data_IF_219220446551
#
_entry.id   IF_219220446551
#
_cell.length_a   1.000
_cell.length_b   1.000
_cell.length_c   1.000
_cell.angle_alpha   90.00
_cell.angle_beta   90.00
_cell.angle_gamma   90.00
#
_symmetry.space_group_name_H-M   'P 1'
#
loop_
_entity.id
_entity.type
_entity.pdbx_description
1 polymer ?
#
# COMPACT_ATOMS: atom_id res chain seq x y z
N UNK A 1 45.58 -15.18 17.95
CA UNK A 1 45.15 -15.50 19.47
C UNK A 1 44.75 -14.50 20.03
N UNK A 2 43.74 -13.61 19.69
CA UNK A 2 42.88 -13.00 21.09
C UNK A 2 42.34 -13.73 21.97
N UNK A 3 42.54 -13.06 23.74
CA UNK A 3 41.20 -13.52 24.34
C UNK A 3 39.87 -12.84 23.97
N UNK A 4 39.10 -13.23 24.76
CA UNK A 4 37.22 -12.63 24.74
C UNK A 4 37.27 -11.20 24.87
N UNK A 5 37.91 -10.97 25.87
CA UNK A 5 38.40 -9.91 26.55
C UNK A 5 38.97 -8.54 25.59
N UNK A 6 40.17 -8.86 24.85
CA UNK A 6 40.99 -8.28 24.44
C UNK A 6 40.20 -8.01 22.63
N UNK A 7 39.73 -9.00 22.36
CA UNK A 7 38.37 -9.12 21.36
C UNK A 7 37.39 -7.91 21.11
N UNK A 8 37.17 -8.08 22.54
CA UNK A 8 36.14 -6.59 23.18
C UNK A 8 36.91 -5.30 22.87
N UNK A 9 37.77 -5.57 23.49
CA UNK A 9 38.90 -4.17 23.23
C UNK A 9 38.85 -3.74 22.05
N UNK A 10 39.06 -4.41 20.85
CA UNK A 10 39.69 -4.27 19.78
C UNK A 10 38.27 -4.05 18.79
N UNK A 11 37.61 -4.19 19.23
CA UNK A 11 35.66 -4.03 18.91
C UNK A 11 35.51 -2.87 19.19
N UNK A 12 35.94 -2.26 20.06
CA UNK A 12 35.43 -1.10 20.90
C UNK A 12 36.20 -0.03 20.17
N UNK A 13 37.55 0.08 20.20
CA UNK A 13 38.35 0.59 19.24
C UNK A 13 38.07 0.90 17.71
N UNK A 14 37.16 -0.18 17.32
CA UNK A 14 36.64 -0.09 15.83
C UNK A 14 35.49 0.80 16.03
N UNK A 15 34.68 1.09 16.85
CA UNK A 15 32.91 1.53 17.30
C UNK A 15 33.02 3.15 17.64
N UNK A 16 34.50 3.70 17.74
CA UNK A 16 34.58 5.26 18.69
C UNK A 16 34.42 6.03 17.16
N UNK A 17 34.28 7.03 17.69
CA UNK A 17 34.15 8.20 16.60
C UNK A 17 36.15 9.01 16.38
N UNK A 18 36.63 8.39 17.21
CA UNK A 18 38.69 7.75 17.16
C UNK A 18 38.97 6.73 16.81
N UNK A 19 38.28 5.89 15.67
CA UNK A 19 38.15 4.63 15.23
C UNK A 19 39.51 4.80 14.74
N UNK A 20 40.46 5.08 14.10
CA UNK A 20 41.72 5.20 13.20
C UNK A 20 42.92 5.32 14.64
N UNK A 21 43.07 5.86 15.19
CA UNK A 21 44.20 6.24 16.20
C UNK A 21 43.98 5.40 17.33
N UNK A 22 42.77 5.07 17.99
CA UNK A 22 42.52 3.78 18.27
C UNK A 22 42.61 2.18 17.87
N UNK A 23 42.42 2.22 16.68
CA UNK A 23 42.98 0.89 16.12
C UNK A 23 44.43 0.79 15.60
N UNK A 24 45.21 1.87 15.42
CA UNK A 24 46.79 2.13 15.06
C UNK A 24 46.95 1.58 16.66
N UNK A 25 46.88 2.09 17.85
CA UNK A 25 47.41 1.80 19.26
C UNK A 25 47.25 0.00 19.30
N UNK A 26 46.49 -0.57 18.90
CA UNK A 26 46.41 -2.18 18.68
C UNK A 26 46.91 -2.51 17.70
N UNK A 27 47.24 -2.07 16.85
CA UNK A 27 48.46 -2.74 15.04
C UNK A 27 49.27 -4.26 16.10
N UNK A 28 50.30 -3.73 17.09
CA UNK A 28 51.41 -4.20 17.23
C UNK A 28 50.94 -5.31 18.03
N UNK A 29 49.76 -4.86 18.76
CA UNK A 29 49.08 -6.79 19.41
C UNK A 29 48.69 -7.40 18.49
N UNK A 30 47.54 -7.11 17.35
CA UNK A 30 46.86 -7.64 16.22
C UNK A 30 47.81 -8.17 15.62
N UNK A 31 48.87 -7.88 14.97
CA UNK A 31 49.78 -8.25 13.95
C UNK A 31 50.74 -9.51 14.50
N UNK A 32 51.34 -9.26 16.37
CA UNK A 32 52.07 -10.00 16.46
C UNK A 32 51.22 -11.08 17.16
N UNK A 33 50.44 -11.34 18.04
CA UNK A 33 49.10 -11.99 17.66
C UNK A 33 49.00 -13.51 16.35
N UNK A 34 48.15 -12.35 15.34
CA UNK A 34 48.22 -12.91 14.13
C UNK A 34 49.43 -13.71 13.43
N UNK A 35 50.62 -13.19 13.77
CA UNK A 35 52.26 -14.20 13.19
C UNK A 35 52.21 -15.02 14.82
N UNK A 36 52.34 -15.12 15.46
CA UNK A 36 52.32 -16.16 16.45
C UNK A 36 51.01 -17.28 16.64
N UNK A 37 50.00 -16.75 15.42
CA UNK A 37 49.14 -18.31 14.65
C UNK A 37 49.28 -18.23 13.74
N UNK A 38 50.39 -18.41 12.84
CA UNK A 38 50.84 -18.85 11.51
C UNK A 38 50.86 -17.93 10.49
N UNK A 39 50.31 -16.59 10.79
CA UNK A 39 50.29 -15.98 9.67
C UNK A 39 51.67 -15.18 9.30
N UNK A 40 51.80 -15.17 7.85
CA UNK A 40 53.16 -14.49 7.48
C UNK A 40 53.05 -13.00 8.07
N UNK A 41 54.08 -11.84 8.03
CA UNK A 41 54.21 -10.72 8.73
C UNK A 41 53.27 -9.90 7.74
N UNK A 42 53.12 -10.51 6.66
CA UNK A 42 52.76 -9.49 5.34
C UNK A 42 51.59 -9.37 5.43
N UNK A 43 50.91 -11.04 5.78
CA UNK A 43 49.44 -11.52 5.54
C UNK A 43 48.78 -10.69 6.95
N UNK A 44 49.70 -10.90 8.36
CA UNK A 44 49.11 -10.17 9.16
C UNK A 44 48.79 -8.71 9.32
N UNK A 45 49.50 -7.70 8.75
CA UNK A 45 49.40 -6.55 8.03
C UNK A 45 48.04 -5.97 7.21
N UNK A 46 48.59 -6.87 5.99
CA UNK A 46 46.92 -6.60 5.44
C UNK A 46 45.61 -6.96 6.16
N UNK A 47 45.43 -8.24 6.69
CA UNK A 47 43.95 -8.11 7.61
C UNK A 47 44.14 -6.97 8.39
N UNK A 48 45.17 -6.66 9.47
CA UNK A 48 44.91 -5.63 9.95
C UNK A 48 44.43 -4.03 9.30
N UNK A 49 44.70 -4.08 8.02
CA UNK A 49 44.80 -2.93 7.55
C UNK A 49 42.94 -3.25 6.88
N UNK A 50 42.72 -4.32 6.38
CA UNK A 50 41.31 -4.62 5.95
C UNK A 50 40.24 -4.22 7.12
N UNK A 51 40.73 -4.74 8.83
CA UNK A 51 39.80 -4.43 9.49
C UNK A 51 39.53 -3.01 9.88
N UNK A 52 40.96 -2.55 10.06
CA UNK A 52 41.09 -1.24 10.26
C UNK A 52 39.67 -0.26 9.14
N UNK A 53 39.78 -0.24 7.96
CA UNK A 53 38.93 0.37 6.91
C UNK A 53 37.49 -0.29 7.37
N UNK A 54 37.31 -1.34 7.68
CA UNK A 54 36.04 -2.17 8.10
C UNK A 54 34.83 -1.18 9.36
N UNK A 55 36.05 -0.66 10.39
CA UNK A 55 35.96 -0.24 11.60
C UNK A 55 34.92 0.68 11.55
N UNK A 56 34.86 1.77 10.60
CA UNK A 56 33.77 2.65 10.60
C UNK A 56 32.55 2.09 9.75
N UNK A 57 32.23 1.34 9.14
CA UNK A 57 31.11 0.57 8.85
C UNK A 57 30.36 -0.79 9.22
N UNK A 58 31.26 -1.17 10.91
CA UNK A 58 30.99 -2.16 11.34
C UNK A 58 29.57 -2.10 12.22
N UNK A 59 28.72 -3.02 12.22
CA UNK A 59 27.93 -2.98 12.84
C UNK A 59 27.27 -4.39 13.31
N UNK A 60 27.16 -4.16 14.45
CA UNK A 60 26.03 -5.00 15.18
C UNK A 60 25.15 -5.95 15.07
N UNK A 61 25.87 -7.74 14.52
CA UNK A 61 25.67 -8.77 14.40
C UNK A 61 24.34 -8.96 14.48
N UNK A 62 24.02 -8.88 16.04
CA UNK A 62 23.39 -9.35 16.99
C UNK A 62 21.78 -8.65 17.00
N UNK A 63 21.96 -6.87 16.74
CA UNK A 63 20.97 -6.04 16.33
C UNK A 63 20.68 -6.04 15.32
N UNK A 64 21.71 -6.44 14.11
CA UNK A 64 20.83 -6.80 12.83
C UNK A 64 20.00 -7.77 12.69
N UNK A 65 20.54 -8.96 13.18
CA UNK A 65 19.85 -9.77 13.55
C UNK A 65 18.20 -10.05 13.89
N UNK A 66 17.94 -9.54 15.28
CA UNK A 66 16.95 -9.06 16.06
C UNK A 66 15.57 -8.24 14.97
N UNK A 67 16.49 -7.43 14.45
CA UNK A 67 15.94 -6.66 13.43
C UNK A 67 15.24 -7.02 11.91
N UNK A 68 16.02 -8.14 11.62
CA UNK A 68 15.83 -8.89 10.26
C UNK A 68 14.67 -9.77 10.77
N UNK A 69 14.65 -10.66 11.63
CA UNK A 69 13.62 -11.05 12.24
C UNK A 69 12.50 -10.60 11.89
N UNK A 70 12.26 -9.68 12.74
CA UNK A 70 11.10 -8.48 12.79
C UNK A 70 10.76 -8.00 11.15
N UNK A 71 11.77 -8.04 10.63
CA UNK A 71 11.32 -7.41 9.27
C UNK A 71 11.16 -8.69 7.88
N UNK A 72 11.69 -9.71 8.64
CA UNK A 72 11.06 -10.84 7.72
C UNK A 72 10.01 -11.50 8.05
N UNK A 73 9.06 -11.54 9.80
CA UNK A 73 8.25 -12.18 10.42
C UNK A 73 6.91 -11.44 9.43
N UNK A 74 7.54 -9.73 9.74
CA UNK A 74 6.14 -8.71 8.57
C UNK A 74 6.18 -9.13 7.27
N UNK A 75 7.28 -9.59 6.92
CA UNK A 75 7.16 -9.51 5.31
C UNK A 75 6.27 -10.66 5.14
N UNK A 76 6.54 -11.35 5.65
CA UNK A 76 5.81 -12.91 5.87
C UNK A 76 4.05 -12.86 5.88
N UNK A 77 3.95 -12.64 6.83
CA UNK A 77 2.33 -11.44 7.50
C UNK A 77 1.74 -11.05 6.02
N UNK A 78 2.55 -9.75 5.33
CA UNK A 78 1.65 -9.15 4.19
C UNK A 78 1.57 -10.07 3.03
N UNK A 79 2.80 -11.30 3.11
CA UNK A 79 2.66 -12.01 1.61
C UNK A 79 1.52 -13.06 2.16
N UNK A 80 1.25 -14.13 3.19
CA UNK A 80 0.58 -15.11 3.68
C UNK A 80 -0.70 -14.91 4.02
N UNK A 81 -1.29 -13.33 4.79
CA UNK A 81 -2.15 -12.88 5.86
C UNK A 81 -2.32 -11.23 5.81
N UNK A 82 -2.23 -11.07 4.24
CA UNK A 82 -2.45 -9.71 3.73
C UNK A 82 -3.48 -8.97 4.26
N UNK A 83 -4.68 -9.51 3.96
CA UNK A 83 -6.04 -8.90 5.16
C UNK A 83 -5.80 -8.50 6.42
N UNK A 84 -5.25 -9.26 7.26
CA UNK A 84 -5.30 -9.22 8.79
C UNK A 84 -3.79 -8.62 8.98
N UNK A 85 -2.93 -8.80 8.18
CA UNK A 85 -1.59 -7.66 8.42
C UNK A 85 -2.32 -6.33 8.12
N UNK A 86 -2.74 -6.00 7.00
CA UNK A 86 -3.29 -4.55 7.09
C UNK A 86 -4.02 -3.57 8.22
N UNK A 87 -5.30 -4.93 8.44
CA UNK A 87 -6.14 -4.48 9.74
C UNK A 87 -5.31 -4.25 10.46
N UNK A 88 -4.34 -5.55 11.03
CA UNK A 88 -3.03 -4.87 12.10
C UNK A 88 -2.46 -3.72 12.20
N UNK A 89 -1.79 -3.34 11.44
CA UNK A 89 -1.34 -2.08 10.61
C UNK A 89 -2.33 -0.85 10.97
N UNK A 90 -3.99 -0.67 10.59
CA UNK A 90 -5.17 0.25 10.70
C UNK A 90 -4.99 0.62 12.29
N UNK A 91 -5.28 -1.02 13.07
CA UNK A 91 -5.69 -0.76 14.08
C UNK A 91 -4.61 0.12 14.85
N UNK A 92 -3.40 -0.18 15.07
CA UNK A 92 -2.51 0.36 15.65
C UNK A 92 -2.03 2.14 15.54
N UNK A 93 -2.83 2.52 14.82
CA UNK A 93 -2.25 3.80 14.28
C UNK A 93 -2.52 4.80 14.89
N UNK A 94 -1.70 5.80 15.03
CA UNK A 94 -0.97 6.10 14.14
C UNK A 94 0.60 5.84 14.22
N UNK A 95 0.41 5.03 12.80
CA UNK A 95 2.22 4.51 12.75
C UNK A 95 2.63 4.84 11.55
N UNK A 96 4.26 5.80 11.99
CA UNK A 96 4.87 6.05 10.72
C UNK A 96 4.35 6.64 9.76
N UNK A 97 4.40 7.14 8.57
CA UNK A 97 4.46 7.63 7.68
C UNK A 97 3.06 7.77 6.70
N UNK A 98 2.56 7.26 6.70
CA UNK A 98 1.27 6.68 5.79
C UNK A 98 0.54 6.94 6.56
N UNK A 99 -0.99 7.57 5.38
CA UNK A 99 -2.30 7.77 6.47
C UNK A 99 -3.03 6.15 6.05
N UNK A 100 -4.64 5.91 6.74
CA UNK A 100 -4.90 4.92 6.84
C UNK A 100 -5.68 4.73 5.41
N UNK A 101 -5.72 5.92 4.38
CA UNK A 101 -6.16 5.79 3.16
C UNK A 101 -5.31 5.05 2.37
N UNK A 102 -4.03 5.45 2.51
CA UNK A 102 -2.72 4.95 1.54
C UNK A 102 -2.84 3.38 1.64
N UNK A 103 -2.77 3.10 3.40
CA UNK A 103 -2.37 1.65 3.22
C UNK A 103 -4.20 1.13 3.41
N UNK A 104 -5.20 1.33 3.33
CA UNK A 104 -6.71 0.58 2.01
C UNK A 104 -6.06 0.73 0.52
N UNK A 105 -5.47 1.93 0.37
CA UNK A 105 -5.40 2.07 -1.30
C UNK A 105 -3.99 0.61 -1.58
N UNK A 106 -3.11 0.47 -1.06
CA UNK A 106 -2.19 -0.26 -1.25
C UNK A 106 -2.81 -1.79 -0.83
N UNK A 107 -3.25 -2.08 -0.29
CA UNK A 107 -4.73 -3.26 -0.06
C UNK A 107 -5.30 -3.29 -0.61
N UNK A 108 -6.25 -2.38 -1.67
CA UNK A 108 -7.29 -2.66 -2.59
C UNK A 108 -6.20 -2.74 -3.80
N UNK A 109 -5.11 -2.32 -4.34
CA UNK A 109 -4.01 -2.57 -5.06
C UNK A 109 -3.53 -4.14 -4.86
N UNK A 110 -3.54 -4.75 -4.11
CA UNK A 110 -3.33 -6.03 -4.16
C UNK A 110 -4.31 -6.65 -4.14
N UNK A 111 -5.43 -6.64 -4.61
CA UNK A 111 -6.65 -7.24 -4.58
C UNK A 111 -7.55 -7.35 -3.37
N UNK A 112 -7.30 -7.32 -2.48
CA UNK A 112 -7.95 -7.00 -0.81
C UNK A 112 -9.47 -6.50 -1.18
N UNK A 113 -10.45 -7.21 -0.80
CA UNK A 113 -11.66 -6.37 -0.74
C UNK A 113 -11.89 -5.16 0.50
N UNK A 114 -11.84 -4.52 0.59
CA UNK A 114 -12.51 -3.24 1.53
C UNK A 114 -13.96 -3.32 1.81
N UNK A 115 -14.48 -3.36 2.49
CA UNK A 115 -16.06 -3.27 2.44
C UNK A 115 -16.26 -1.55 3.41
N UNK A 116 -17.14 -1.34 3.33
CA UNK A 116 -17.38 0.55 3.88
C UNK A 116 -18.09 -0.66 4.93
N UNK A 117 -18.05 0.37 6.28
CA UNK A 117 -18.96 0.59 7.52
C UNK A 117 -20.04 0.28 6.96
N UNK A 118 -20.68 -0.40 8.39
CA UNK A 118 -21.74 -0.93 8.73
C UNK A 118 -22.38 -1.08 10.69
N UNK A 119 -23.67 -0.36 10.53
CA UNK A 119 -23.35 -0.36 11.68
C UNK A 119 -24.36 -1.45 12.49
N UNK A 120 -24.55 -2.66 11.91
CA UNK A 120 -24.85 -3.63 12.38
C UNK A 120 -24.23 -4.38 12.03
N UNK A 121 -23.24 -4.42 10.99
CA UNK A 121 -21.74 -5.53 11.17
C UNK A 121 -20.19 -4.94 11.45
N UNK A 122 -20.04 -3.72 11.62
CA UNK A 122 -18.73 -3.69 12.06
C UNK A 122 -18.66 -3.24 13.68
N UNK A 123 -17.76 -4.38 14.17
CA UNK A 123 -16.86 -3.50 15.01
C UNK A 123 -16.45 -2.20 15.30
N UNK A 124 -15.91 -2.17 16.86
CA UNK A 124 -15.31 -0.91 16.75
C UNK A 124 -13.84 -0.80 16.37
N UNK A 125 -13.36 -1.84 16.42
CA UNK A 125 -12.18 -1.76 15.59
C UNK A 125 -12.15 -2.59 14.28
N UNK A 126 -10.94 -1.94 13.18
CA UNK A 126 -11.05 -2.70 11.54
C UNK A 126 -11.19 -4.21 12.29
N UNK A 127 -11.99 -5.01 11.26
CA UNK A 127 -11.89 -6.85 11.29
C UNK A 127 -12.10 -7.23 9.63
N UNK A 128 -11.32 -8.46 10.01
CA UNK A 128 -11.21 -9.36 8.31
C UNK A 128 -12.49 -10.62 8.38
N UNK A 129 -12.94 -10.00 7.10
CA UNK A 129 -14.40 -10.60 6.76
C UNK A 129 -14.14 -11.99 5.75
N UNK A 130 -14.54 -13.37 6.00
CA UNK A 130 -14.55 -14.05 4.93
C UNK A 130 -15.19 -13.93 3.93
N UNK A 131 -14.71 -13.37 2.60
CA UNK A 131 -14.66 -13.41 1.52
C UNK A 131 -14.47 -14.31 0.44
N UNK A 132 -15.95 -14.68 -0.34
CA UNK A 132 -15.54 -15.83 -1.08
C UNK A 132 -14.48 -15.53 -2.35
N UNK A 133 -13.56 -16.28 -2.42
CA UNK A 133 -12.66 -16.05 -3.44
C UNK A 133 -13.49 -16.84 -4.87
N UNK A 134 -13.24 -16.01 -5.95
CA UNK A 134 -13.88 -16.85 -7.27
C UNK A 134 -13.49 -18.03 -7.82
N UNK A 135 -12.57 -18.33 -6.88
CA UNK A 135 -12.06 -20.02 -7.27
C UNK A 135 -12.18 -21.34 -6.61
N UNK A 136 -13.78 -20.96 -5.74
CA UNK A 136 -14.22 -22.33 -5.34
C UNK A 136 -15.14 -22.56 -6.37
N UNK A 137 -14.87 -22.66 -7.59
CA UNK A 137 -15.37 -24.16 -8.38
C UNK A 137 -14.69 -25.55 -8.30
N UNK A 138 -15.67 -26.66 -7.58
CA UNK A 138 -15.10 -27.70 -6.96
C UNK A 138 -14.56 -28.02 -7.85
N UNK A 139 -13.24 -28.44 -7.39
CA UNK A 139 -12.01 -29.05 -8.44
C UNK A 139 -12.91 -30.89 -8.84
N UNK A 140 -12.77 -31.38 -9.87
CA UNK A 140 -13.20 -32.33 -10.28
C UNK A 140 -11.99 -33.02 -10.10
N UNK A 141 -12.51 -34.16 -9.18
CA UNK A 141 -11.63 -34.99 -8.63
C UNK A 141 -9.99 -35.65 -9.70
N UNK A 142 -9.09 -35.60 -9.08
CA UNK A 142 -7.83 -35.72 -9.58
C UNK A 142 -7.73 -37.17 -10.48
N UNK A 143 -8.30 -37.88 -11.77
CA UNK A 143 -7.38 -39.31 -11.39
C UNK A 143 -6.47 -39.82 -11.45
N UNK A 144 -5.87 -40.38 -10.49
CA UNK A 144 -4.56 -40.78 -10.04
C UNK A 144 -3.95 -41.42 -11.63
N UNK A 145 -2.51 -40.80 -11.32
CA UNK A 145 -1.30 -40.88 -12.86
C UNK A 145 -1.25 -42.36 -12.87
N UNK A 146 -1.12 -42.90 -13.93
CA UNK A 146 -0.53 -44.67 -13.89
C UNK A 146 1.25 -44.99 -13.12
N UNK A 147 1.62 -45.45 -12.35
CA UNK A 147 2.68 -45.88 -12.28
C UNK A 147 3.95 -46.09 -13.00
N UNK A 148 5.11 -45.73 -13.12
CA UNK A 148 6.28 -45.17 -13.81
C UNK A 148 6.87 -46.41 -13.90
N UNK A 149 6.82 -47.26 -14.81
CA UNK A 149 7.31 -48.12 -15.27
C UNK A 149 9.32 -48.40 -15.56
N UNK A 150 9.81 -48.53 -14.04
CA UNK A 150 11.39 -48.92 -14.22
C UNK A 150 11.92 -49.27 -14.93
N UNK A 151 12.57 -48.87 -16.22
CA UNK A 151 13.88 -49.39 -17.30
C UNK A 151 15.13 -50.07 -16.87
N UNK A 152 15.23 -51.61 -16.61
CA UNK A 152 16.32 -51.78 -16.29
C UNK A 152 16.90 -53.04 -17.17
N UNK A 153 17.76 -53.30 -18.00
CA UNK A 153 18.49 -54.27 -18.49
C UNK A 153 18.61 -54.26 -19.78
N UNK A 154 19.79 -54.41 -20.32
CA UNK A 154 20.54 -54.97 -21.52
C UNK A 154 20.20 -55.88 -22.52
N UNK A 155 19.80 -55.88 -23.31
CA UNK A 155 20.41 -56.94 -25.02
C UNK A 155 20.38 -56.47 -25.85
N UNK A 156 21.30 -56.15 -27.02
CA UNK A 156 21.70 -56.79 -28.04
C UNK A 156 21.59 -57.85 -28.47
N UNK A 157 21.75 -58.20 -30.02
CA UNK A 157 21.93 -58.09 -31.27
C UNK A 157 20.98 -58.24 -32.73
N UNK A 158 21.07 -57.33 -33.42
CA UNK A 158 21.31 -57.92 -35.00
C UNK A 158 20.31 -57.80 -36.08
N UNK A 159 20.50 -56.88 -37.39
CA UNK A 159 21.80 -56.88 -38.80
C UNK A 159 20.44 -56.91 -39.28
N UNK A 160 20.87 -56.81 -40.56
CA UNK A 160 20.58 -56.44 -41.81
C UNK A 160 18.94 -55.22 -42.72
N UNK A 161 19.07 -54.85 -43.64
CA UNK A 161 19.85 -54.67 -44.43
C UNK A 161 18.71 -53.61 -45.45
N UNK A 162 19.90 -52.82 -46.54
CA UNK A 162 19.61 -51.84 -47.64
C UNK A 162 18.50 -50.61 -47.47
N UNK A 163 18.65 -49.35 -48.06
CA UNK A 163 19.68 -49.38 -48.95
C UNK A 163 18.96 -47.86 -49.31
N UNK A 164 20.00 -47.00 -49.82
CA UNK A 164 19.80 -45.94 -50.85
C UNK A 164 20.07 -44.27 -50.15
N UNK A 165 21.26 -43.79 -50.25
CA UNK A 165 21.58 -42.29 -49.87
C UNK A 165 21.86 -41.76 -51.70
N UNK A 166 21.29 -40.50 -52.22
CA UNK A 166 22.50 -39.35 -51.62
C UNK A 166 21.84 -37.82 -51.36
N UNK A 167 22.16 -36.79 -51.26
CA UNK A 167 23.41 -36.47 -51.39
C UNK A 167 23.56 -34.96 -51.02
N UNK A 168 24.59 -34.52 -50.09
CA UNK A 168 25.35 -33.46 -49.97
C UNK A 168 25.07 -32.28 -49.63
N UNK A 169 25.07 -31.32 -48.18
CA UNK A 169 26.61 -31.15 -48.16
C UNK A 169 26.85 -30.18 -46.53
N UNK A 170 27.89 -30.06 -46.30
CA UNK A 170 28.71 -29.95 -45.13
C UNK A 170 28.61 -28.80 -44.86
N UNK A 171 29.62 -28.33 -43.62
CA UNK A 171 29.52 -28.47 -42.13
C UNK A 171 29.69 -27.34 -41.51
N UNK A 172 29.29 -27.52 -40.04
CA UNK A 172 29.99 -26.42 -39.05
C UNK A 172 30.24 -26.67 -37.10
N UNK A 173 30.83 -27.05 -37.16
CA UNK A 173 31.15 -27.28 -35.44
C UNK A 173 30.05 -26.55 -34.41
N UNK A 174 28.93 -28.02 -33.82
CA UNK A 174 28.62 -28.16 -32.82
C UNK A 174 29.18 -28.09 -31.22
N UNK A 175 29.42 -26.98 -30.36
CA UNK A 175 29.71 -26.56 -29.27
C UNK A 175 28.54 -26.63 -28.69
N UNK A 176 28.08 -27.04 -27.25
CA UNK A 176 26.87 -27.04 -26.65
C UNK A 176 26.66 -25.80 -25.80
N UNK A 177 25.80 -24.84 -26.40
CA UNK A 177 25.34 -23.36 -25.73
C UNK A 177 24.26 -24.39 -24.63
N UNK A 178 25.05 -24.19 -23.59
CA UNK A 178 24.22 -23.61 -22.04
C UNK A 178 22.95 -22.97 -22.36
N UNK A 179 21.61 -23.38 -22.37
CA UNK A 179 20.79 -22.29 -22.49
C UNK A 179 20.88 -22.39 -20.99
N UNK A 180 21.64 -21.26 -20.47
CA UNK A 180 21.03 -20.86 -18.51
C UNK A 180 19.79 -20.24 -19.42
N UNK A 181 18.08 -21.13 -18.77
CA UNK A 181 17.41 -20.35 -18.41
C UNK A 181 16.99 -19.30 -17.40
N UNK A 182 17.24 -18.08 -17.98
CA UNK A 182 16.85 -17.02 -17.61
C UNK A 182 15.37 -16.99 -16.82
N UNK A 183 15.35 -17.24 -15.66
CA UNK A 183 13.87 -17.28 -15.13
C UNK A 183 13.12 -16.21 -15.30
N UNK A 184 12.10 -16.48 -15.90
CA UNK A 184 10.67 -15.48 -16.64
C UNK A 184 10.09 -15.03 -15.33
N UNK A 185 10.82 -13.92 -14.88
CA UNK A 185 10.08 -13.11 -13.84
C UNK A 185 9.09 -12.34 -14.08
N UNK A 186 7.96 -13.18 -14.52
CA UNK A 186 6.33 -13.02 -14.64
C UNK A 186 5.87 -12.66 -13.31
N UNK A 187 5.93 -11.57 -12.46
CA UNK A 187 5.61 -11.32 -11.67
C UNK A 187 3.84 -11.66 -12.20
N UNK A 188 3.69 -12.83 -11.74
CA UNK A 188 2.60 -13.62 -11.41
C UNK A 188 1.14 -12.97 -10.83
N UNK A 189 0.15 -12.58 -11.54
CA UNK A 189 -1.31 -12.25 -11.44
C UNK A 189 -1.45 -13.33 -10.85
N UNK A 190 -1.29 -13.28 -9.48
CA UNK A 190 -1.96 -14.77 -8.53
C UNK A 190 -3.84 -13.50 -8.88
N UNK A 191 -4.13 -13.54 -9.63
CA UNK A 191 -6.09 -13.51 -9.55
C UNK A 191 -6.76 -14.57 -8.74
N UNK A 192 -5.81 -15.24 -7.42
CA UNK A 192 -6.54 -15.89 -6.52
C UNK A 192 -6.85 -14.49 -5.65
N UNK A 193 -8.17 -14.56 -5.40
CA UNK A 193 -9.25 -13.80 -4.84
C UNK A 193 -8.78 -14.02 -3.22
N UNK A 194 -8.46 -13.02 -2.35
CA UNK A 194 -8.16 -13.34 -1.11
C UNK A 194 -9.98 -13.48 -0.63
N UNK A 195 -9.48 -15.00 0.66
CA UNK A 195 -10.18 -15.25 1.13
C UNK A 195 -10.79 -14.50 2.01
N UNK A 196 -10.24 -13.48 2.54
CA UNK A 196 -10.79 -12.44 3.32
C UNK A 196 -10.36 -11.08 2.97
N UNK A 197 -12.06 -10.05 3.08
CA UNK A 197 -11.94 -8.48 3.36
C UNK A 197 -11.81 -7.63 4.21
N UNK A 198 -10.86 -6.97 4.17
CA UNK A 198 -11.60 -5.71 5.25
C UNK A 198 -12.63 -5.03 5.11
N UNK A 199 -13.51 -5.40 6.43
CA UNK A 199 -14.43 -3.98 6.86
C UNK A 199 -13.46 -3.21 7.78
N UNK A 200 -14.32 -1.97 7.68
CA UNK A 200 -13.70 -0.75 8.25
C UNK A 200 -14.45 -1.25 9.52
N UNK A 201 -14.21 -0.34 10.69
CA UNK A 201 -14.82 -0.22 12.05
C UNK A 201 -15.12 1.24 12.55
N UNK A 202 -15.84 1.30 13.33
CA UNK A 202 -16.98 2.31 13.59
C UNK A 202 -15.53 3.73 14.11
N UNK A 203 -14.48 2.60 14.88
CA UNK A 203 -13.63 4.09 14.74
C UNK A 203 -13.29 4.93 14.28
N UNK A 204 -12.80 4.51 12.99
CA UNK A 204 -12.32 5.53 11.47
C UNK A 204 -13.77 6.56 11.39
N UNK A 205 -14.90 6.40 11.59
CA UNK A 205 -15.74 7.53 11.79
C UNK A 205 -15.50 9.13 12.88
N UNK A 206 -15.48 10.47 11.92
CA UNK A 206 -14.98 11.25 12.93
C UNK A 206 -16.41 11.46 14.04
N UNK A 207 -16.33 11.89 15.30
CA UNK A 207 -17.15 12.41 15.84
C UNK A 207 -17.16 10.92 16.51
N UNK A 208 -17.31 9.94 16.51
CA UNK A 208 -17.67 8.73 17.14
C UNK A 208 -16.89 8.60 18.62
N UNK A 209 -16.66 8.44 19.38
CA UNK A 209 -15.96 8.21 20.86
C UNK A 209 -16.41 7.32 21.78
N UNK A 210 -15.53 6.44 21.95
CA UNK A 210 -15.90 5.68 23.06
C UNK A 210 -17.39 5.42 23.68
N UNK A 211 -17.78 6.59 24.11
CA UNK A 211 -20.01 7.06 25.02
C UNK A 211 -20.18 6.06 23.57
N UNK A 212 -20.01 6.88 22.30
CA UNK A 212 -21.04 6.44 21.02
C UNK A 212 -20.79 4.81 21.00
N UNK A 213 -19.32 4.46 21.02
CA UNK A 213 -19.58 2.93 20.81
C UNK A 213 -20.16 2.04 21.72
N UNK A 214 -20.03 2.47 23.28
CA UNK A 214 -20.57 2.00 24.22
C UNK A 214 -22.42 1.54 24.12
N UNK A 215 -22.80 2.70 23.50
CA UNK A 215 -23.89 2.67 23.25
C UNK A 215 -24.28 1.76 22.10
N UNK A 216 -24.17 2.42 20.77
CA UNK A 216 -24.11 1.10 19.73
C UNK A 216 -23.68 -0.21 20.00
N UNK A 217 -23.07 -0.71 20.54
CA UNK A 217 -22.98 -2.21 21.09
C UNK A 217 -23.78 -2.82 21.60
N UNK A 218 -24.19 -1.44 22.96
CA UNK A 218 -25.01 -2.46 23.71
C UNK A 218 -27.11 -2.24 23.12
N UNK A 219 -27.10 -1.36 22.49
CA UNK A 219 -28.29 -1.82 21.86
C UNK A 219 -28.56 -2.61 20.85
N UNK A 220 -27.26 -2.64 20.02
CA UNK A 220 -27.17 -3.88 19.05
C UNK A 220 -26.98 -5.27 19.60
N UNK A 221 -26.80 -5.54 20.78
CA UNK A 221 -26.87 -6.68 21.92
C UNK A 221 -28.18 -6.82 21.96
N UNK A 222 -29.20 -6.47 21.69
CA UNK A 222 -30.55 -6.33 21.72
C UNK A 222 -31.32 -6.90 20.49
N UNK A 223 -30.69 -6.61 19.56
CA UNK A 223 -30.64 -7.35 18.32
C UNK A 223 -30.47 -6.13 17.17
N UNK A 224 -29.92 -6.76 15.69
CA UNK A 224 -29.97 -6.13 14.55
C UNK A 224 -30.64 -4.62 14.82
N UNK A 225 -30.54 -3.64 13.94
CA UNK A 225 -30.98 -2.28 13.75
C UNK A 225 -32.51 -2.43 12.74
N UNK A 226 -33.45 -2.33 12.58
CA UNK A 226 -34.10 -2.06 11.32
C UNK A 226 -34.07 -0.76 10.60
N UNK A 227 -33.30 0.16 10.90
CA UNK A 227 -33.36 0.75 10.01
C UNK A 227 -33.04 2.57 10.54
N UNK A 228 -32.96 3.34 10.15
CA UNK A 228 -32.03 4.84 10.75
C UNK A 228 -33.25 5.44 11.69
N UNK A 229 -34.48 4.94 11.25
CA UNK A 229 -35.17 5.94 12.57
C UNK A 229 -35.11 4.35 13.76
N UNK A 230 -34.79 3.25 14.16
CA UNK A 230 -35.10 2.47 15.11
C UNK A 230 -33.47 2.98 15.56
N UNK A 231 -32.35 3.15 14.80
CA UNK A 231 -30.88 3.42 15.27
C UNK A 231 -30.66 4.53 16.30
N UNK A 232 -31.61 5.41 15.58
CA UNK A 232 -32.15 7.16 16.19
C UNK A 232 -32.61 7.02 17.49
N UNK A 233 -33.87 5.96 17.94
CA UNK A 233 -34.67 5.77 18.84
C UNK A 233 -33.97 5.44 19.85
N UNK A 234 -33.02 4.48 19.81
CA UNK A 234 -32.59 3.37 20.36
C UNK A 234 -31.34 4.46 20.96
N UNK A 235 -30.33 4.50 20.31
CA UNK A 235 -28.86 5.23 20.36
C UNK A 235 -28.89 6.42 20.87
N UNK A 236 -29.58 7.11 20.24
CA UNK A 236 -29.91 8.91 20.75
C UNK A 236 -29.02 9.47 20.39
N UNK A 237 -28.14 9.33 19.51
CA UNK A 237 -26.99 10.03 18.75
C UNK A 237 -27.21 10.86 18.76
N UNK A 238 -25.88 12.35 18.69
CA UNK A 238 -26.19 13.30 18.03
C UNK A 238 -26.30 13.61 16.34
N UNK A 239 -27.16 14.50 15.86
CA UNK A 239 -27.60 14.13 14.32
C UNK A 239 -26.56 14.36 14.16
N UNK A 240 -24.95 14.87 13.92
CA UNK A 240 -24.20 15.25 13.10
C UNK A 240 -23.22 14.05 13.19
N UNK A 241 -23.18 13.13 13.85
CA UNK A 241 -23.05 11.50 13.97
C UNK A 241 -23.86 10.58 12.95
N UNK A 242 -25.32 10.62 13.15
CA UNK A 242 -26.17 10.11 12.51
C UNK A 242 -25.96 10.70 11.06
N UNK A 243 -25.92 11.86 10.80
CA UNK A 243 -25.81 12.29 9.51
C UNK A 243 -24.32 12.24 8.54
N UNK A 244 -23.02 11.91 9.39
CA UNK A 244 -21.82 11.06 8.86
C UNK A 244 -22.35 9.32 8.74
N UNK A 245 -22.73 9.06 9.76
CA UNK A 245 -22.95 7.36 9.33
C UNK A 245 -24.05 7.35 8.34
N UNK A 246 -24.60 7.77 7.84
CA UNK A 246 -25.61 8.07 6.22
C UNK A 246 -24.70 8.28 5.67
N UNK A 247 -23.75 9.63 5.23
CA UNK A 247 -23.38 10.02 4.24
C UNK A 247 -22.47 8.76 3.72
N UNK A 248 -21.73 7.99 4.92
CA UNK A 248 -20.49 7.17 4.31
C UNK A 248 -21.12 5.71 3.88
N UNK A 249 -22.43 5.33 3.98
CA UNK A 249 -22.92 4.39 3.48
C UNK A 249 -23.21 3.50 4.94
N UNK A 250 -22.92 3.77 6.29
CA UNK A 250 -23.35 2.94 7.07
C UNK A 250 -24.85 2.12 7.04
N UNK A 251 -25.36 3.05 6.62
CA UNK A 251 -26.88 1.86 5.82
C UNK A 251 -27.15 1.82 4.74
N UNK A 252 -26.19 1.29 4.12
CA UNK A 252 -26.58 0.84 2.29
C UNK A 252 -27.31 -0.46 2.78
N UNK A 253 -27.13 -1.38 3.70
CA UNK A 253 -27.99 -2.36 3.47
C UNK A 253 -29.35 -2.31 3.77
N UNK A 254 -30.26 -0.95 3.96
CA UNK A 254 -31.15 -0.81 4.02
C UNK A 254 -32.47 -0.52 2.37
N UNK A 255 -31.51 -0.68 1.42
CA UNK A 255 -31.27 -0.30 -0.56
C UNK A 255 -32.00 1.33 -0.42
N UNK A 256 -31.96 2.05 1.31
CA UNK A 256 -32.38 3.29 -0.08
C UNK A 256 -31.46 4.31 -0.10
N UNK A 257 -32.02 4.89 -0.89
CA UNK A 257 -30.25 5.86 -1.55
C UNK A 257 -29.98 6.86 -0.07
N UNK A 258 -28.69 6.55 -0.36
CA UNK A 258 -28.28 7.99 1.17
C UNK A 258 -28.69 9.55 1.03
N UNK A 259 -29.00 9.52 -0.11
CA UNK A 259 -29.99 11.08 -0.50
C UNK A 259 -30.53 11.22 0.54
N UNK A 260 -31.91 10.24 -0.20
CA UNK A 260 -33.00 10.13 0.40
C UNK A 260 -33.28 9.59 2.62
N UNK A 261 -32.17 8.96 2.66
CA UNK A 261 -32.08 8.67 4.27
C UNK A 261 -31.50 10.32 5.10
N UNK A 262 -30.91 10.97 4.11
CA UNK A 262 -29.99 12.39 4.42
C UNK A 262 -31.50 13.69 4.42
N UNK A 263 -32.17 13.09 3.64
CA UNK A 263 -33.56 14.19 3.49
C UNK A 263 -34.31 13.60 4.97
N UNK A 264 -34.95 12.44 4.73
CA UNK A 264 -35.31 11.70 6.19
C UNK A 264 -34.59 12.59 7.91
N UNK A 265 -33.67 12.58 7.79
CA UNK A 265 -32.99 12.37 9.28
C UNK A 265 -33.64 13.70 9.70
N UNK A 266 -33.58 14.90 8.90
CA UNK A 266 -34.32 15.90 10.34
C UNK A 266 -35.58 15.90 11.14
N UNK A 267 -36.79 14.83 10.08
CA UNK A 267 -38.04 14.61 10.67
C UNK A 267 -37.54 13.42 11.53
N UNK A 268 -37.30 12.51 11.39
CA UNK A 268 -36.51 10.93 12.01
C UNK A 268 -36.48 11.35 13.49
N UNK A 269 -35.69 12.84 13.63
CA UNK A 269 -34.96 13.03 14.67
C UNK A 269 -35.72 14.40 15.23
N UNK A 270 -36.76 14.32 14.66
CA UNK A 270 -38.33 15.47 15.26
C UNK A 270 -39.41 14.26 15.93
N UNK A 271 -39.28 13.00 14.90
CA UNK A 271 -39.76 12.46 15.88
C UNK A 271 -39.46 11.90 17.04
N UNK A 272 -38.40 11.68 17.08
CA UNK A 272 -37.85 11.05 18.84
C UNK A 272 -37.09 11.88 19.77
N UNK A 273 -37.50 13.19 19.46
CA UNK A 273 -37.56 14.27 20.25
C UNK A 273 -38.68 15.74 20.14
N UNK A 274 -39.98 15.51 20.67
CA UNK A 274 -40.54 16.23 20.90
C UNK A 274 -40.47 17.71 21.12
N UNK A 275 -39.34 18.16 21.31
CA UNK A 275 -38.97 19.01 22.03
C UNK A 275 -38.30 19.51 20.45
N UNK A 276 -38.13 18.98 19.10
CA UNK A 276 -37.49 19.57 18.23
C UNK A 276 -38.40 20.09 17.05
N UNK A 277 -38.50 21.10 15.87
CA UNK A 277 -39.71 21.41 15.19
C UNK A 277 -39.60 20.45 14.22
N UNK A 278 -40.27 19.48 13.89
CA UNK A 278 -41.07 19.23 12.83
C UNK A 278 -41.00 19.74 11.67
N UNK A 279 -40.73 19.50 10.27
CA UNK A 279 -41.60 20.32 8.97
C UNK A 279 -42.61 20.44 8.62
N UNK A 280 -44.11 19.26 9.77
CA UNK A 280 -45.12 19.58 9.34
C UNK A 280 -45.33 18.48 8.57
N UNK A 281 -44.56 17.59 7.79
CA UNK A 281 -44.78 16.59 6.56
C UNK A 281 -45.35 15.13 6.73
N UNK A 282 -45.79 14.24 6.56
CA UNK A 282 -46.45 13.46 6.67
C UNK A 282 -45.15 12.63 5.87
N UNK A 283 -44.69 11.15 6.91
CA UNK A 283 -43.98 10.35 5.94
C UNK A 283 -43.74 9.65 4.71
N UNK A 284 -45.41 9.67 4.29
CA UNK A 284 -45.29 9.21 2.94
C UNK A 284 -44.86 10.77 1.96
N UNK A 285 -45.25 11.94 2.41
CA UNK A 285 -45.17 12.58 1.39
C UNK A 285 -43.38 13.42 1.50
N UNK A 286 -42.58 12.74 2.22
CA UNK A 286 -41.48 12.89 2.56
C UNK A 286 -40.78 11.89 1.77
N UNK A 287 -41.30 10.84 1.64
CA UNK A 287 -40.52 9.20 0.74
C UNK A 287 -40.72 9.85 -0.11
N UNK A 288 -42.18 10.29 -0.74
CA UNK A 288 -42.22 11.14 -2.26
C UNK A 288 -41.29 11.90 -2.99
N UNK A 289 -41.25 13.11 -1.78
CA UNK A 289 -40.28 13.94 -2.66
C UNK A 289 -38.87 13.75 -2.65
N UNK A 290 -37.94 12.76 -1.47
CA UNK A 290 -37.29 12.10 -0.99
C UNK A 290 -37.12 11.20 -2.48
N UNK A 291 -37.37 10.57 -2.78
CA UNK A 291 -37.34 9.76 -4.21
C UNK A 291 -37.13 10.54 -5.55
N UNK A 292 -37.37 11.98 -5.63
CA UNK A 292 -37.83 12.65 -6.78
C UNK A 292 -36.25 13.29 -6.76
N UNK A 293 -35.35 13.21 -5.42
CA UNK A 293 -34.08 13.20 -5.62
C UNK A 293 -32.73 12.96 -6.12
N UNK A 294 -32.34 13.12 -7.03
CA UNK A 294 -31.35 12.30 -7.82
C UNK A 294 -30.33 11.47 -6.83
N UNK A 295 -29.86 10.25 -7.12
CA UNK A 295 -28.86 9.45 -6.22
C UNK A 295 -27.22 10.18 -6.06
N UNK A 296 -27.00 9.94 -5.07
CA UNK A 296 -25.29 10.12 -4.87
C UNK A 296 -24.80 9.65 -6.16
N UNK A 297 -24.02 10.61 -6.57
CA UNK A 297 -22.76 10.29 -8.27
C UNK A 297 -21.82 9.56 -7.17
N UNK A 298 -21.04 8.80 -7.54
CA UNK A 298 -19.70 7.78 -7.40
C UNK A 298 -18.98 9.05 -6.48
N UNK A 299 -18.40 9.81 -6.69
CA UNK A 299 -17.65 11.03 -6.60
C UNK A 299 -17.96 11.92 -5.49
N UNK A 300 -19.30 12.10 -5.36
CA UNK A 300 -20.33 12.73 -4.32
C UNK A 300 -19.98 11.76 -3.03
N UNK A 301 -19.95 10.08 -3.16
CA UNK A 301 -19.86 9.05 -2.44
C UNK A 301 -18.52 8.94 -1.94
N UNK A 302 -17.47 9.19 -2.52
CA UNK A 302 -16.07 9.16 -2.58
C UNK A 302 -15.58 10.58 -1.34
N UNK A 303 -16.14 11.77 -1.83
CA UNK A 303 -15.74 12.98 -0.73
C UNK A 303 -16.49 12.71 0.52
N UNK A 304 -17.66 11.87 0.27
CA UNK A 304 -18.38 11.71 1.80
C UNK A 304 -17.10 10.42 2.97
N UNK A 305 -16.68 10.04 1.61
CA UNK A 305 -15.69 8.90 2.42
C UNK A 305 -14.55 9.28 3.43
N UNK A 306 -14.11 10.10 2.18
CA UNK A 306 -12.78 11.54 2.49
C UNK A 306 -12.96 12.14 3.53
N UNK A 307 -13.94 12.67 3.63
CA UNK A 307 -14.73 13.84 4.53
C UNK A 307 -14.80 13.11 5.64
N UNK A 308 -15.42 12.26 6.17
CA UNK A 308 -16.57 11.55 7.16
C UNK A 308 -15.14 10.72 8.12
N UNK A 309 -14.28 9.73 7.23
CA UNK A 309 -13.83 8.49 7.27
C UNK A 309 -12.30 8.87 6.93
N UNK A 310 -11.79 9.55 5.99
CA UNK A 310 -10.82 10.27 5.57
C UNK A 310 -10.21 8.78 5.04
N UNK A 311 -11.18 7.66 4.25
CA UNK A 311 -10.70 7.02 3.89
C UNK A 311 -11.57 6.12 2.25
N UNK A 312 -11.62 5.72 1.46
CA UNK A 312 -12.98 4.88 0.94
C UNK A 312 -12.72 4.07 0.35
N UNK A 313 -13.60 2.63 0.51
CA UNK A 313 -14.05 1.79 0.78
C UNK A 313 -13.47 0.87 -1.24
N UNK A 314 -14.54 1.91 -1.84
CA UNK A 314 -14.39 1.52 -2.87
C UNK A 314 -13.82 1.97 -4.20
N UNK A 315 -13.45 3.11 -4.26
CA UNK A 315 -12.81 3.69 -5.53
C UNK A 315 -11.65 4.18 -4.74
N UNK A 316 -10.45 5.06 -5.45
CA UNK A 316 -9.57 5.97 -5.29
C UNK A 316 -9.89 6.91 -6.21
N UNK A 317 -9.78 8.27 -5.47
CA UNK A 317 -10.32 9.30 -5.82
C UNK A 317 -9.90 9.76 -7.14
N UNK A 318 -8.38 9.15 -7.75
CA UNK A 318 -7.87 9.93 -9.22
C UNK A 318 -8.58 9.13 -9.81
N UNK A 319 -9.26 7.66 -10.03
CA UNK A 319 -10.32 7.07 -10.37
C UNK A 319 -10.92 7.51 -11.21
N UNK A 320 -12.04 8.56 -10.36
CA UNK A 320 -12.85 9.11 -10.81
C UNK A 320 -13.03 10.33 -12.14
N UNK A 321 -11.96 10.61 -12.18
CA UNK A 321 -11.45 11.15 -13.26
C UNK A 321 -10.41 10.72 -14.27
N UNK A 322 -9.90 9.40 -14.56
CA UNK A 322 -9.32 8.71 -14.89
C UNK A 322 -9.18 8.63 -16.65
N UNK A 323 -10.98 8.61 -17.15
CA UNK A 323 -11.00 8.99 -18.31
C UNK A 323 -10.55 10.48 -18.77
N UNK A 324 -11.04 11.66 -18.14
CA UNK A 324 -10.85 12.77 -18.15
C UNK A 324 -9.36 12.79 -18.62
N UNK A 325 -8.84 12.46 -17.18
CA UNK A 325 -7.18 12.54 -17.62
C UNK A 325 -6.70 12.31 -18.48
N UNK A 326 -7.01 10.66 -19.28
CA UNK A 326 -6.35 10.29 -19.75
C UNK A 326 -6.33 10.77 -21.97
N UNK A 327 -7.67 11.27 -21.72
CA UNK A 327 -7.86 12.68 -22.77
C UNK A 327 -6.76 13.62 -22.79
N UNK A 328 -6.54 14.18 -21.84
CA UNK A 328 -5.18 15.23 -21.55
C UNK A 328 -4.31 14.79 -21.16
N UNK A 329 -3.77 13.52 -22.00
CA UNK A 329 -2.26 12.55 -21.74
C UNK A 329 -1.41 12.16 -20.54
N UNK A 330 -2.65 12.12 -19.59
CA UNK A 330 -2.05 11.86 -18.09
C UNK A 330 -2.27 10.41 -18.46
N UNK A 331 -1.20 9.70 -17.70
CA UNK A 331 -0.61 8.79 -17.74
C UNK A 331 -0.65 7.35 -16.32
N UNK A 332 -0.77 6.73 -16.05
CA UNK A 332 -0.90 6.16 -14.48
C UNK A 332 0.15 5.58 -14.45
N UNK A 333 0.42 5.45 -13.03
CA UNK A 333 1.92 5.36 -12.31
C UNK A 333 2.65 3.39 -13.43
N UNK A 334 1.27 2.10 -13.16
CA UNK A 334 1.53 1.79 -13.79
C UNK A 334 2.41 1.75 -15.54
N UNK A 335 1.81 2.35 -16.27
CA UNK A 335 2.17 3.07 -17.13
C UNK A 335 3.50 3.83 -17.68
N UNK A 336 3.88 4.33 -16.04
CA UNK A 336 5.49 5.02 -16.18
C UNK A 336 6.03 4.09 -16.04
N UNK A 337 6.10 2.92 -15.55
CA UNK A 337 6.87 0.99 -15.59
C UNK A 337 7.35 0.72 -16.81
N UNK A 338 6.68 1.05 -17.79
CA UNK A 338 6.75 0.87 -19.59
C UNK A 338 7.44 1.80 -20.06
N UNK A 339 7.82 3.01 -19.64
CA UNK A 339 8.05 4.13 -20.49
C UNK A 339 9.46 3.71 -20.21
N UNK A 340 10.71 4.14 -21.56
CA UNK A 340 11.88 4.63 -21.34
C UNK A 340 12.26 5.85 -20.48
N UNK A 341 13.63 5.33 -20.10
CA UNK A 341 14.16 6.70 -19.16
C UNK A 341 13.93 7.83 -19.81
N UNK A 342 14.24 8.78 -19.24
CA UNK A 342 13.76 10.42 -19.68
C UNK A 342 12.91 10.61 -20.51
N UNK A 343 12.03 9.67 -20.60
CA UNK A 343 10.56 9.84 -21.16
C UNK A 343 10.07 10.85 -20.47
N UNK A 344 9.30 12.55 -21.10
CA UNK A 344 8.59 12.96 -20.98
C UNK A 344 7.09 12.71 -20.34
N UNK A 345 6.58 12.82 -19.13
CA UNK A 345 5.40 11.82 -18.78
C UNK A 345 4.71 13.20 -17.69
N UNK A 346 2.92 13.26 -18.07
CA UNK A 346 2.38 13.79 -16.96
C UNK A 346 1.71 12.72 -16.34
N UNK A 347 1.85 12.97 -15.02
CA UNK A 347 0.86 12.15 -14.15
C UNK A 347 0.32 12.54 -13.08
N UNK A 348 -1.21 11.73 -13.00
CA UNK A 348 -2.09 12.59 -12.18
C UNK A 348 -2.36 11.96 -10.40
N UNK A 349 -2.29 12.57 -9.45
CA UNK A 349 -2.56 11.34 -8.34
C UNK A 349 -2.81 12.35 -7.41
N UNK A 350 -2.76 11.81 -6.13
CA UNK A 350 -3.03 11.86 -4.35
C UNK A 350 -1.51 12.28 -4.24
N UNK A 351 -1.32 13.58 -3.72
CA UNK A 351 -0.17 14.14 -2.54
C UNK A 351 -0.08 12.81 -1.43
N UNK A 352 0.45 12.07 -1.10
CA UNK A 352 0.17 11.50 0.13
C UNK A 352 1.26 12.01 1.28
N UNK A 353 2.60 12.16 0.42
CA UNK A 353 3.34 12.60 1.60
C UNK A 353 4.31 13.67 0.99
N UNK A 354 4.83 14.39 1.57
CA UNK A 354 5.45 15.65 1.08
C UNK A 354 6.64 16.17 2.06
N UNK A 355 8.17 15.72 1.61
CA UNK A 355 9.32 15.53 2.86
C UNK A 355 10.31 16.77 2.06
N UNK A 356 10.65 17.45 3.05
CA UNK A 356 11.29 18.62 2.94
C UNK A 356 12.84 18.86 3.65
N UNK A 357 13.53 17.59 3.43
CA UNK A 357 14.84 17.17 4.12
C UNK A 357 15.88 18.56 4.52
N UNK A 358 16.28 18.95 5.24
CA UNK A 358 16.97 19.99 5.48
C UNK A 358 18.56 19.29 5.11
N UNK A 359 18.80 18.58 4.79
CA UNK A 359 20.12 18.06 4.14
C UNK A 359 20.25 18.34 2.45
N UNK A 360 19.02 18.26 1.80
CA UNK A 360 19.57 18.07 0.50
C UNK A 360 18.83 19.57 -0.11
N UNK A 361 19.92 20.27 -0.03
CA UNK A 361 19.61 21.87 -0.98
C UNK A 361 18.21 22.62 -1.33
N UNK A 362 17.28 21.78 -0.03
CA UNK A 362 16.21 22.57 -0.30
C UNK A 362 15.32 21.82 -2.04
N UNK A 363 15.71 20.89 -1.87
CA UNK A 363 15.21 19.88 -2.38
C UNK A 363 13.70 19.12 -1.94
N UNK A 364 13.00 18.91 -2.55
CA UNK A 364 11.50 18.44 -1.90
C UNK A 364 10.68 17.44 -2.78
N UNK A 365 10.64 15.94 -1.88
CA UNK A 365 10.12 14.86 -2.26
C UNK A 365 8.56 14.57 -2.06
N UNK A 366 8.27 14.33 -3.05
CA UNK A 366 6.76 13.99 -2.90
C UNK A 366 6.65 12.73 -3.28
N UNK A 367 5.53 11.93 -2.53
CA UNK A 367 5.34 10.11 -3.17
C UNK A 367 3.48 10.56 -3.31
N UNK A 368 3.36 10.44 -5.00
CA UNK A 368 2.20 10.94 -5.45
C UNK A 368 1.16 9.10 -5.66
N UNK A 369 0.18 8.77 -5.44
CA UNK A 369 -0.50 7.85 -5.60
C UNK A 369 -1.57 8.07 -6.33
N UNK A 370 -1.42 7.03 -7.06
CA UNK A 370 -3.27 6.58 -8.45
C UNK A 370 -3.64 5.34 -7.31
N UNK A 371 -4.58 4.79 -8.08
CA UNK A 371 -5.10 3.53 -8.42
C UNK A 371 -4.05 2.40 -8.42
N UNK A 372 -3.26 2.70 -9.67
CA UNK A 372 -2.80 1.94 -10.12
C UNK A 372 -1.43 1.27 -9.21
N UNK A 373 -0.79 2.41 -8.41
CA UNK A 373 0.60 2.41 -7.31
C UNK A 373 0.80 4.01 -7.13
N UNK A 374 2.04 4.03 -6.54
CA UNK A 374 2.44 4.92 -5.93
C UNK A 374 4.06 5.42 -6.65
N UNK A 375 4.29 6.87 -6.69
CA UNK A 375 5.58 7.13 -7.24
C UNK A 375 6.63 8.30 -6.88
N UNK A 376 7.35 8.24 -6.95
CA UNK A 376 8.68 9.79 -6.05
C UNK A 376 8.52 10.62 -6.88
N UNK A 377 8.57 11.72 -6.88
CA UNK A 377 8.36 12.74 -7.74
C UNK A 377 9.33 13.71 -7.17
N UNK A 378 10.74 14.20 -7.63
CA UNK A 378 11.49 15.20 -6.80
C UNK A 378 11.29 16.51 -7.40
N UNK A 379 11.15 17.47 -6.35
CA UNK A 379 11.00 18.74 -6.76
C UNK A 379 12.47 19.49 -6.54
N UNK A 380 12.83 20.64 -7.39
CA UNK A 380 13.83 21.25 -7.65
C UNK A 380 13.35 22.69 -6.88
N UNK A 381 14.59 23.38 -6.37
CA UNK A 381 13.92 24.77 -5.46
C UNK A 381 13.33 25.37 -5.78
N UNK A 382 13.45 26.18 -6.91
CA UNK A 382 12.77 27.19 -8.18
C UNK A 382 11.15 26.37 -8.33
N UNK A 383 10.89 24.99 -9.10
CA UNK A 383 9.62 24.59 -9.23
C UNK A 383 9.11 24.54 -8.09
N UNK A 384 9.27 24.26 -7.13
CA UNK A 384 8.65 24.11 -5.56
C UNK A 384 8.64 25.42 -5.15
N UNK A 385 9.28 26.72 -5.08
CA UNK A 385 9.07 27.88 -4.62
C UNK A 385 7.88 28.32 -5.90
N UNK A 386 7.54 28.21 -6.98
CA UNK A 386 6.74 28.92 -7.59
C UNK A 386 5.55 28.17 -7.36
N UNK A 387 5.22 26.42 -7.14
CA UNK A 387 3.97 25.95 -6.81
C UNK A 387 3.86 25.76 -5.57
N UNK A 388 4.65 26.47 -4.50
CA UNK A 388 4.29 26.07 -3.22
C UNK A 388 3.05 26.42 -2.87
N UNK A 389 1.94 27.22 -2.83
CA UNK A 389 0.47 27.45 -2.61
C UNK A 389 -0.41 26.28 -3.01
N UNK A 390 -0.08 26.01 -3.98
CA UNK A 390 -0.52 24.83 -4.99
C UNK A 390 -0.40 23.63 -4.04
N UNK A 391 0.39 22.96 -3.97
CA UNK A 391 0.81 22.03 -3.17
C UNK A 391 0.19 21.82 -1.76
N UNK A 392 -0.01 23.05 -0.88
CA UNK A 392 -0.62 23.05 0.17
C UNK A 392 -2.57 22.94 0.28
N UNK A 393 -2.60 23.65 -1.26
CA UNK A 393 -4.02 23.73 -1.15
C UNK A 393 -4.63 22.67 -1.71
N UNK A 394 -4.08 21.91 -2.09
CA UNK A 394 -4.68 20.62 -3.65
C UNK A 394 -4.39 19.48 -3.34
N UNK A 395 -4.89 18.36 -2.95
CA UNK A 395 -3.94 17.24 -2.64
C UNK A 395 -4.08 16.15 -3.67
N UNK A 396 -4.96 16.45 -4.89
CA UNK A 396 -5.21 16.05 -6.33
C UNK A 396 -4.29 16.96 -7.28
N UNK A 397 -3.10 16.21 -7.72
CA UNK A 397 -1.87 17.19 -8.27
C UNK A 397 -1.78 16.48 -9.82
N UNK A 398 -0.96 17.37 -10.88
CA UNK A 398 -1.20 16.77 -11.72
C UNK A 398 0.22 17.39 -11.92
N UNK A 399 1.91 16.58 -12.66
CA UNK A 399 2.49 16.82 -12.64
C UNK A 399 3.19 16.20 -14.28
N UNK A 400 3.88 17.52 -14.81
CA UNK A 400 4.54 17.44 -15.54
C UNK A 400 5.93 17.17 -15.29
N UNK A 401 6.81 16.40 -16.00
CA UNK A 401 8.04 16.10 -15.67
C UNK A 401 8.70 15.01 -16.96
N UNK A 402 10.00 14.69 -16.30
CA UNK A 402 10.81 13.58 -16.58
C UNK A 402 11.20 12.36 -16.02
N UNK A 403 10.67 11.30 -16.32
CA UNK A 403 11.14 9.46 -15.70
C UNK A 403 12.57 9.60 -15.43
N UNK A 404 12.80 9.42 -14.38
CA UNK A 404 14.10 8.71 -14.37
C UNK A 404 13.88 6.93 -13.83
N UNK A 405 14.35 5.98 -14.36
CA UNK A 405 14.81 4.76 -14.42
C UNK A 405 15.52 4.37 -13.95
N UNK A 406 15.68 3.70 -12.36
CA UNK A 406 17.13 3.51 -11.86
C UNK A 406 16.65 1.98 -11.27
N UNK A 407 17.26 1.19 -11.92
CA UNK A 407 16.92 -0.33 -11.75
C UNK A 407 15.60 -0.52 -12.04
N UNK A 408 14.92 -0.67 -10.62
CA UNK A 408 13.65 -0.79 -10.55
C UNK A 408 12.63 0.26 -9.76
N UNK A 409 13.48 1.41 -9.87
CA UNK A 409 13.15 2.54 -8.85
C UNK A 409 12.69 3.91 -10.07
N UNK A 410 11.69 3.94 -9.88
CA UNK A 410 10.92 5.14 -10.48
C UNK A 410 10.52 6.45 -10.19
N UNK A 411 11.65 7.56 -10.41
CA UNK A 411 11.15 8.57 -10.04
C UNK A 411 11.06 9.67 -10.76
N UNK A 412 10.33 11.00 -10.41
CA UNK A 412 10.10 12.05 -11.81
C UNK A 412 10.43 13.34 -11.17
N UNK A 413 11.49 14.01 -12.10
CA UNK A 413 11.64 15.28 -12.08
C UNK A 413 10.54 15.65 -12.43
N UNK A 414 10.25 16.71 -11.39
CA UNK A 414 9.16 17.87 -11.51
C UNK A 414 9.88 18.99 -12.39
N UNK A 415 8.59 19.64 -13.15
CA UNK A 415 8.87 20.58 -14.29
C UNK A 415 8.05 21.73 -13.96
N UNK A 416 6.68 21.35 -13.95
CA UNK A 416 5.26 21.78 -13.32
C UNK A 416 4.36 21.39 -12.94
N UNK A 417 3.51 21.65 -12.09
CA UNK A 417 2.49 21.14 -11.25
C UNK A 417 1.46 21.81 -11.61
N UNK A 418 0.44 21.26 -11.33
CA UNK A 418 -1.49 21.83 -11.66
C UNK A 418 -2.12 20.92 -11.18
N UNK A 419 -3.30 21.72 -10.51
CA UNK A 419 -4.60 20.89 -9.82
C UNK A 419 -5.13 20.31 -11.07
N UNK A 420 -5.52 19.24 -10.37
CA UNK A 420 -6.64 18.48 -11.29
C UNK A 420 -7.91 19.27 -11.78
N UNK A 421 -7.79 20.23 -10.92
CA UNK A 421 -9.12 21.01 -11.24
C UNK A 421 -8.99 22.30 -12.18
N UNK A 422 -7.59 22.70 -12.36
CA UNK A 422 -7.35 23.43 -13.54
C UNK A 422 -7.08 22.85 -14.76
N UNK A 423 -6.75 21.83 -14.94
CA UNK A 423 -6.28 20.62 -15.69
C UNK A 423 -7.70 20.01 -16.15
N UNK A 424 -8.55 19.68 -15.86
CA UNK A 424 -10.39 19.35 -16.16
C UNK A 424 -11.33 20.35 -16.14
N UNK A 425 -10.95 21.86 -15.64
CA UNK A 425 -11.77 22.83 -16.21
C UNK A 425 -12.82 22.70 -15.52
N UNK A 426 -12.67 22.85 -13.65
CA UNK A 426 -13.63 22.72 -13.17
C UNK A 426 -14.09 21.50 -12.70
N UNK A 427 -14.38 20.75 -11.56
CA UNK A 427 -14.53 19.44 -11.77
C UNK A 427 -16.30 19.70 -11.29
N UNK A 428 -17.27 18.71 -11.77
CA UNK A 428 -18.48 19.15 -11.77
C UNK A 428 -18.99 19.01 -10.11
N UNK A 429 -17.60 18.18 -9.32
CA UNK A 429 -18.02 17.86 -8.12
C UNK A 429 -16.80 18.23 -7.29
N UNK A 430 -16.90 19.03 -6.67
CA UNK A 430 -15.62 19.37 -5.71
C UNK A 430 -15.21 18.71 -4.29
N UNK A 431 -13.75 17.41 -4.97
CA UNK A 431 -13.60 16.72 -3.91
C UNK A 431 -13.19 17.48 -2.94
N UNK A 432 -13.60 17.97 -1.69
CA UNK A 432 -13.25 17.97 -0.21
C UNK A 432 -12.46 16.96 0.14
N UNK A 433 -11.50 17.15 -0.34
CA UNK A 433 -10.51 16.15 0.25
C UNK A 433 -9.69 16.65 1.31
N UNK A 434 -10.41 16.50 2.58
CA UNK A 434 -9.89 17.01 3.81
C UNK A 434 -7.83 16.77 3.81
N UNK A 435 -7.45 17.28 4.70
CA UNK A 435 -6.24 17.31 4.95
C UNK A 435 -5.11 15.84 5.18
N UNK A 436 -4.77 15.02 3.77
CA UNK A 436 -4.38 14.00 3.71
C UNK A 436 -2.94 13.45 3.94
N UNK A 437 -2.66 14.80 3.09
CA UNK A 437 -1.13 15.41 3.27
C UNK A 437 -0.52 14.91 4.94
N UNK A 438 0.36 13.81 4.92
CA UNK A 438 1.52 14.49 6.28
C UNK A 438 2.68 15.16 5.31
N UNK A 439 2.67 16.28 5.99
CA UNK A 439 4.14 17.22 5.84
C UNK A 439 4.86 17.32 7.18
N UNK A 440 6.52 16.29 6.26
CA UNK A 440 7.02 15.96 7.00
C UNK A 440 8.66 17.37 7.20
N UNK A 441 8.46 17.64 8.44
CA UNK A 441 9.69 19.24 8.27
C UNK A 441 10.94 18.50 8.23
#
# INVERSE_FOLDING_TARGET
>A
GYTPVEADIFRKAMGSHRSHAKMQAERGRFVGGAIRTGLTPTDAEELFQKCSAFAEFGFARAHAAAFAKISYDTAWLKRYFPAHYTVGVLNNQPMGFYSPAVVINDAKRHGIRVLPIDVNESAWEHDTRPWPSRSSRPSRPLRPSPPIASRAGNGHPTADADGSMPARATPRNAQPRRRSSVADTSVGRNGGGHEYAIRLGLRQVKGIDERAREVIEAERARGPYAGVRDFIARTRLGEQVVERLISIGAFDWTDTPRRDLLWQLRSTLADADPARPALGLTDDAQRALGALLPPMSDAEKVAADYRDTGVSPRLHAVELFRERLASRGVIAVAEAARRRDRSVIRLAGLAVSVQHPMTAKNFVFIALEDETGMINVTLRPNVYQAHRALLHRHPLLVIDGRLQVEGQVLNVIATRLRSVDDILGAPPERLDLARQQRMFR
#
